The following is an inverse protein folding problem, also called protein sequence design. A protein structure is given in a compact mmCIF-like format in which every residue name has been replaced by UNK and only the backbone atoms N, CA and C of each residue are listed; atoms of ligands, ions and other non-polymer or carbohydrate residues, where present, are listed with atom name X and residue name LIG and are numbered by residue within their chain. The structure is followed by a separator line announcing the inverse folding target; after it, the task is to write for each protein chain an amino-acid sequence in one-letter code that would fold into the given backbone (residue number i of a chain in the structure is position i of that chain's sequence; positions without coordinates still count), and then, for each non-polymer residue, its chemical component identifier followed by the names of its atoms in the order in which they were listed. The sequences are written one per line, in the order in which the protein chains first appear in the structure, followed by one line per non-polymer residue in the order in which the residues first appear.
data_IF_304585805365
#
_entry.id   IF_304585805365
#
_cell.length_a   1.000
_cell.length_b   1.000
_cell.length_c   1.000
_cell.angle_alpha   90.00
_cell.angle_beta   90.00
_cell.angle_gamma   90.00
#
_symmetry.space_group_name_H-M   'P 1'
#
loop_
_entity.id
_entity.type
_entity.pdbx_description
1 polymer ?
#
# COMPACT_ATOMS: atom_id res chain seq x y z
N UNK A 1 19.50 -20.16 28.28
CA UNK A 1 20.94 -18.83 27.73
C UNK A 1 21.96 -19.52 28.73
N UNK A 2 22.93 -19.16 28.46
CA UNK A 2 24.11 -19.66 29.94
C UNK A 2 25.10 -18.99 29.55
N UNK A 3 25.97 -18.00 30.41
CA UNK A 3 26.95 -17.39 30.69
C UNK A 3 28.33 -18.13 30.40
N UNK A 4 28.84 -17.85 29.16
CA UNK A 4 30.72 -18.16 29.16
C UNK A 4 31.49 -17.53 30.16
N UNK A 5 31.56 -17.91 30.59
CA UNK A 5 32.93 -17.23 31.76
C UNK A 5 33.99 -17.42 30.94
N UNK A 6 34.66 -18.09 29.77
CA UNK A 6 35.63 -18.22 29.19
C UNK A 6 35.74 -17.10 28.46
N UNK A 7 34.21 -16.90 27.37
CA UNK A 7 34.51 -15.91 26.33
C UNK A 7 33.78 -14.68 27.24
N UNK A 8 33.49 -14.73 28.38
CA UNK A 8 32.60 -13.36 29.16
C UNK A 8 31.31 -12.62 27.98
N UNK A 9 30.72 -13.63 27.48
CA UNK A 9 29.07 -13.35 26.77
C UNK A 9 28.05 -14.39 27.21
N UNK A 10 27.02 -14.41 27.04
CA UNK A 10 25.78 -15.41 27.01
C UNK A 10 25.82 -16.01 25.86
N UNK A 11 25.97 -16.93 25.74
CA UNK A 11 25.75 -18.45 24.56
C UNK A 11 24.68 -19.00 24.54
N UNK A 12 24.28 -19.13 23.59
CA UNK A 12 22.79 -20.07 23.31
C UNK A 12 23.28 -20.83 23.01
N UNK A 13 23.57 -22.44 24.11
CA UNK A 13 23.86 -23.66 23.14
C UNK A 13 22.10 -24.41 22.82
N UNK A 14 22.72 -25.22 21.69
CA UNK A 14 21.49 -25.74 20.36
C UNK A 14 21.02 -27.13 21.70
N UNK A 15 19.96 -27.22 21.72
CA UNK A 15 19.25 -28.95 21.92
C UNK A 15 19.78 -29.75 20.93
N UNK A 16 20.44 -31.19 21.75
CA UNK A 16 20.60 -32.18 20.52
C UNK A 16 19.81 -32.65 20.07
N UNK A 17 19.67 -32.99 19.08
CA UNK A 17 18.16 -33.96 18.66
C UNK A 17 18.91 -35.52 17.69
N UNK A 18 18.13 -36.55 18.32
CA UNK A 18 18.74 -37.84 16.86
C UNK A 18 18.36 -36.75 15.56
N UNK A 19 19.38 -37.67 14.76
CA UNK A 19 19.47 -37.59 13.34
C UNK A 19 18.13 -37.91 12.82
N UNK A 20 17.56 -38.85 13.53
CA UNK A 20 16.07 -39.51 12.61
C UNK A 20 15.08 -38.58 12.89
N UNK A 21 14.93 -37.77 14.00
CA UNK A 21 13.99 -36.98 14.51
C UNK A 21 14.33 -35.48 13.51
N UNK A 22 15.97 -35.01 13.07
CA UNK A 22 16.01 -33.83 12.35
C UNK A 22 15.41 -34.29 10.59
N UNK A 23 16.04 -35.85 10.34
CA UNK A 23 15.29 -36.36 8.94
C UNK A 23 13.42 -36.44 8.71
N UNK A 24 12.95 -36.76 10.07
CA UNK A 24 11.67 -36.47 9.69
C UNK A 24 11.01 -35.57 10.19
N UNK A 25 11.43 -34.69 10.77
CA UNK A 25 11.34 -33.14 10.82
C UNK A 25 11.24 -32.61 9.42
N UNK A 26 12.31 -32.65 8.52
CA UNK A 26 12.44 -32.29 7.24
C UNK A 26 11.93 -32.58 6.17
N UNK A 27 11.39 -34.11 6.00
CA UNK A 27 10.05 -34.70 5.14
C UNK A 27 9.13 -34.39 5.61
N UNK A 28 8.55 -33.89 6.90
CA UNK A 28 7.22 -33.10 6.97
C UNK A 28 7.23 -31.50 6.80
N UNK A 29 8.41 -31.41 6.78
CA UNK A 29 8.41 -29.89 6.51
C UNK A 29 8.06 -29.40 4.57
N UNK A 30 8.72 -30.69 4.08
CA UNK A 30 8.90 -30.47 2.66
C UNK A 30 7.50 -31.29 2.39
N UNK A 31 6.98 -32.09 2.69
CA UNK A 31 5.78 -32.64 2.44
C UNK A 31 4.70 -31.36 2.87
N UNK A 32 5.08 -30.64 3.46
CA UNK A 32 4.01 -29.51 4.09
C UNK A 32 4.20 -28.53 2.70
N UNK A 33 5.62 -27.96 2.62
CA UNK A 33 6.09 -27.09 1.88
C UNK A 33 5.09 -27.29 0.08
N UNK A 34 4.98 -28.67 -0.49
CA UNK A 34 3.75 -28.46 -2.02
C UNK A 34 2.81 -27.50 -1.53
N UNK A 35 2.29 -28.03 -0.44
CA UNK A 35 0.78 -27.28 -0.19
C UNK A 35 0.54 -25.85 -0.03
N UNK A 36 1.84 -25.78 0.97
CA UNK A 36 1.95 -24.27 1.23
C UNK A 36 2.22 -23.38 -0.65
N UNK A 37 3.16 -24.45 -1.12
CA UNK A 37 3.55 -23.38 -2.34
C UNK A 37 2.08 -23.51 -3.31
N UNK A 38 1.37 -24.59 -3.63
CA UNK A 38 0.17 -24.43 -4.20
C UNK A 38 -0.99 -23.13 -3.84
N UNK A 39 -0.97 -23.51 -2.14
CA UNK A 39 -1.75 -22.33 -1.52
C UNK A 39 -1.32 -20.73 -1.88
N UNK A 40 0.17 -20.68 -2.14
CA UNK A 40 0.78 -19.32 -2.18
C UNK A 40 -0.02 -18.25 -3.47
N UNK A 41 0.36 -19.44 -4.24
CA UNK A 41 0.08 -19.52 -5.76
C UNK A 41 -1.26 -19.03 -6.43
N UNK A 42 -2.30 -20.19 -5.62
CA UNK A 42 -4.02 -19.70 -5.67
C UNK A 42 -3.98 -18.19 -4.83
N UNK A 43 -3.22 -18.06 -3.81
CA UNK A 43 -3.67 -16.74 -3.10
C UNK A 43 -2.93 -15.26 -3.99
N UNK A 44 -1.98 -15.67 -4.91
CA UNK A 44 -1.10 -14.43 -5.48
C UNK A 44 -2.11 -14.24 -6.86
N UNK A 45 -2.99 -15.35 -7.60
CA UNK A 45 -3.56 -15.03 -8.33
C UNK A 45 -5.11 -14.46 -7.89
N UNK A 46 -5.51 -14.33 -6.80
CA UNK A 46 -6.63 -14.14 -5.92
C UNK A 46 -6.43 -12.73 -5.74
N UNK A 47 -5.24 -12.39 -5.41
CA UNK A 47 -4.86 -11.17 -5.07
C UNK A 47 -4.60 -10.07 -6.56
N UNK A 48 -4.06 -10.92 -7.22
CA UNK A 48 -4.04 -9.69 -8.42
C UNK A 48 -5.36 -9.51 -8.95
N UNK A 49 -6.31 -10.78 -9.15
CA UNK A 49 -7.64 -10.04 -9.34
C UNK A 49 -8.51 -9.43 -8.73
N UNK A 50 -7.89 -9.23 -7.47
CA UNK A 50 -8.42 -8.59 -6.30
C UNK A 50 -8.32 -7.05 -6.59
N UNK A 51 -6.96 -6.76 -6.95
CA UNK A 51 -6.33 -5.32 -6.91
C UNK A 51 -7.08 -4.86 -8.23
N UNK A 52 -6.99 -5.98 -9.37
CA UNK A 52 -7.62 -5.17 -10.69
C UNK A 52 -9.06 -4.87 -10.03
N UNK A 53 -9.75 -5.44 -9.51
CA UNK A 53 -11.35 -5.20 -9.07
C UNK A 53 -11.42 -4.15 -7.97
N UNK A 54 -10.15 -3.96 -7.49
CA UNK A 54 -9.92 -2.74 -6.40
C UNK A 54 -10.08 -1.40 -7.35
N UNK A 55 -8.07 -1.37 -7.97
CA UNK A 55 -8.27 -0.53 -8.41
C UNK A 55 -9.39 0.39 -9.86
N UNK A 56 -10.03 -0.71 -10.33
CA UNK A 56 -11.26 -0.19 -11.08
C UNK A 56 -13.04 0.22 -10.47
N UNK A 57 -12.91 -0.03 -9.43
CA UNK A 57 -13.83 -0.01 -8.36
C UNK A 57 -13.72 1.72 -7.60
N UNK A 58 -12.38 1.87 -7.25
CA UNK A 58 -11.92 2.90 -6.65
C UNK A 58 -11.75 3.97 -7.89
N UNK A 59 -11.19 3.99 -8.93
CA UNK A 59 -10.94 4.76 -9.83
C UNK A 59 -12.28 5.60 -10.24
N UNK A 60 -13.38 4.40 -10.34
CA UNK A 60 -15.04 5.08 -10.42
C UNK A 60 -15.56 6.08 -9.05
N UNK A 61 -15.31 5.08 -7.65
CA UNK A 61 -15.07 6.11 -6.71
C UNK A 61 -14.80 7.43 -6.63
N UNK A 62 -12.98 7.69 -6.94
CA UNK A 62 -12.80 9.10 -7.35
C UNK A 62 -13.48 9.67 -8.25
N UNK A 63 -13.75 9.15 -8.95
CA UNK A 63 -14.65 10.13 -10.73
C UNK A 63 -16.10 10.45 -9.85
N UNK A 64 -16.64 9.53 -9.15
CA UNK A 64 -17.95 10.07 -8.27
C UNK A 64 -17.63 11.16 -7.48
N UNK A 65 -16.53 11.52 -6.78
CA UNK A 65 -16.39 12.44 -5.98
C UNK A 65 -15.67 13.63 -6.70
N UNK A 66 -14.61 13.60 -7.42
CA UNK A 66 -13.84 14.43 -8.40
C UNK A 66 -14.59 14.39 -9.54
N UNK A 67 -15.85 14.87 -10.29
CA UNK A 67 -15.78 14.82 -11.78
C UNK A 67 -14.96 15.29 -12.40
N UNK A 68 -14.39 16.63 -12.34
CA UNK A 68 -13.62 17.42 -12.97
C UNK A 68 -11.83 16.49 -13.29
N UNK A 69 -11.72 15.45 -12.47
CA UNK A 69 -10.23 14.53 -12.44
C UNK A 69 -10.32 14.05 -13.25
N UNK A 70 -9.45 14.54 -14.66
CA UNK A 70 -8.79 13.65 -15.96
C UNK A 70 -9.08 11.91 -15.53
N UNK A 71 -9.20 11.06 -16.56
CA UNK A 71 -9.49 9.56 -16.23
C UNK A 71 -8.26 8.63 -15.97
N UNK A 72 -7.26 9.70 -16.63
CA UNK A 72 -5.73 9.12 -16.28
C UNK A 72 -5.49 9.07 -14.85
N UNK A 73 -5.47 10.20 -14.08
CA UNK A 73 -5.19 11.07 -13.25
C UNK A 73 -5.74 9.56 -12.04
N UNK A 74 -7.24 9.61 -12.22
CA UNK A 74 -8.09 8.26 -11.05
C UNK A 74 -7.60 7.23 -11.48
N UNK A 75 -7.12 7.04 -12.52
CA UNK A 75 -6.53 5.34 -12.72
C UNK A 75 -4.96 4.82 -11.70
N UNK A 76 -4.55 6.39 -12.21
CA UNK A 76 -2.95 6.70 -11.67
C UNK A 76 -3.43 6.67 -10.16
N UNK A 77 -4.06 7.23 -9.76
CA UNK A 77 -4.25 7.18 -8.40
C UNK A 77 -4.83 6.02 -7.66
N UNK A 78 -5.56 5.26 -8.70
CA UNK A 78 -6.16 3.51 -8.12
C UNK A 78 -5.04 2.80 -8.16
N UNK A 79 -4.16 2.87 -8.80
CA UNK A 79 -3.03 1.84 -8.80
C UNK A 79 -2.43 1.96 -8.04
N UNK A 80 -1.82 2.96 -7.54
CA UNK A 80 -0.91 3.14 -6.83
C UNK A 80 -1.62 2.78 -5.35
N UNK A 81 -2.69 3.42 -5.05
CA UNK A 81 -3.73 2.13 -4.04
C UNK A 81 -3.88 1.02 -3.76
N UNK A 82 -4.07 0.69 -4.65
CA UNK A 82 -4.03 -1.16 -4.53
C UNK A 82 -2.80 -1.80 -4.89
N UNK A 83 -1.50 -1.05 -5.13
CA UNK A 83 0.00 -1.50 -5.02
C UNK A 83 -0.20 -1.03 -3.26
N UNK A 84 -0.22 -0.05 -2.29
CA UNK A 84 0.11 -0.32 -0.94
C UNK A 84 -0.92 -1.24 -0.08
N UNK A 85 -2.49 -1.98 -1.13
CA UNK A 85 -3.14 -2.70 -0.10
C UNK A 85 -2.55 -4.18 -0.55
N UNK A 86 -1.69 -4.11 -1.24
CA UNK A 86 -1.13 -5.99 -1.39
C UNK A 86 -0.43 -6.33 -0.23
N UNK A 87 -0.07 -5.81 0.71
CA UNK A 87 0.05 -6.73 2.29
C UNK A 87 -1.42 -6.69 3.10
N UNK A 88 -1.93 -8.27 3.06
CA UNK A 88 -2.48 -8.68 3.75
C UNK A 88 -3.75 -8.06 4.55
N UNK A 89 -4.53 -7.12 4.25
CA UNK A 89 -5.49 -6.61 4.40
C UNK A 89 -6.89 -7.54 4.30
N UNK A 90 -7.90 -7.68 5.24
CA UNK A 90 -8.85 -8.82 5.11
C UNK A 90 -9.67 -7.89 4.25
N UNK A 91 -11.26 -8.30 3.80
CA UNK A 91 -12.68 -7.75 3.19
C UNK A 91 -12.75 -6.54 3.94
N UNK A 92 -12.77 -6.28 5.26
CA UNK A 92 -13.27 -5.38 5.91
C UNK A 92 -12.90 -3.93 5.35
N UNK A 93 -11.27 -4.29 4.79
CA UNK A 93 -10.36 -2.83 4.80
C UNK A 93 -10.42 -2.95 3.07
N UNK A 94 -10.70 -3.59 1.98
CA UNK A 94 -11.91 -3.42 0.88
C UNK A 94 -12.84 -2.49 0.89
N UNK A 95 -13.63 -2.75 1.90
CA UNK A 95 -14.58 -1.59 1.96
C UNK A 95 -14.86 -0.68 2.54
N UNK A 96 -13.51 -0.14 3.54
CA UNK A 96 -13.06 0.98 4.21
C UNK A 96 -12.26 1.92 3.13
N UNK A 97 -12.23 1.13 2.28
CA UNK A 97 -10.87 1.83 0.99
C UNK A 97 -11.76 2.80 0.08
N UNK A 98 -13.00 2.26 -0.05
CA UNK A 98 -13.93 2.49 -0.77
C UNK A 98 -15.03 3.83 -0.41
N UNK A 99 -14.81 4.30 0.93
CA UNK A 99 -15.18 5.29 2.34
C UNK A 99 -14.70 6.43 1.47
N UNK A 100 -15.18 7.06 0.88
CA UNK A 100 -15.72 8.87 0.58
C UNK A 100 -13.99 9.67 1.22
N UNK A 101 -14.21 9.40 2.64
CA UNK A 101 -12.87 9.82 3.51
C UNK A 101 -11.90 9.75 3.27
N UNK A 102 -11.71 8.17 2.70
CA UNK A 102 -10.60 7.32 2.43
C UNK A 102 -10.26 7.65 0.61
N UNK A 103 -11.21 7.83 -0.23
CA UNK A 103 -10.76 8.31 -1.35
C UNK A 103 -10.03 9.66 -1.12
N UNK A 104 -10.96 10.79 -0.67
CA UNK A 104 -10.33 11.76 -0.66
C UNK A 104 -9.13 12.20 -0.15
N UNK A 105 -8.48 11.10 1.13
CA UNK A 105 -7.51 11.09 1.32
C UNK A 105 -5.96 10.72 0.35
N UNK A 106 -6.25 9.43 -0.25
CA UNK A 106 -6.28 9.27 -1.12
C UNK A 106 -5.79 10.03 -2.35
N UNK A 107 -6.28 10.98 -2.98
CA UNK A 107 -6.49 12.26 -4.03
C UNK A 107 -5.44 13.21 -3.46
N UNK A 108 -5.55 13.49 -1.79
CA UNK A 108 -5.04 14.66 -1.19
C UNK A 108 -3.86 14.43 -1.56
N UNK A 109 -3.39 13.01 -1.60
CA UNK A 109 -1.76 12.63 -1.05
C UNK A 109 -1.39 12.53 -2.60
N UNK A 110 -2.16 11.78 -3.40
CA UNK A 110 -1.45 12.22 -5.06
C UNK A 110 -1.29 13.55 -5.37
N UNK A 111 -2.10 14.38 -4.85
CA UNK A 111 -1.62 16.05 -5.28
C UNK A 111 -0.64 16.34 -4.42
N UNK A 112 -0.35 15.89 -3.16
CA UNK A 112 0.42 16.70 -2.65
C UNK A 112 1.61 16.05 -3.26
N UNK A 113 1.84 14.84 -3.70
CA UNK A 113 3.53 14.50 -3.85
C UNK A 113 3.44 14.97 -5.42
N UNK A 114 2.26 15.16 -6.17
CA UNK A 114 2.78 15.49 -8.01
C UNK A 114 2.37 16.81 -8.40
N UNK A 115 2.01 17.28 -7.26
CA UNK A 115 1.48 18.81 -8.03
C UNK A 115 1.62 19.38 -7.04
N UNK A 116 2.82 19.56 -5.85
CA UNK A 116 3.48 20.27 -5.08
C UNK A 116 4.85 19.82 -4.49
N UNK A 117 5.63 21.14 -3.85
CA UNK A 117 6.99 20.50 -4.13
C UNK A 117 7.03 19.82 -2.72
N UNK A 118 6.48 19.56 -1.83
CA UNK A 118 6.45 19.18 -0.89
C UNK A 118 7.32 17.81 -0.25
N UNK A 119 7.57 16.86 -1.36
CA UNK A 119 9.40 15.61 -1.62
C UNK A 119 9.94 16.85 -1.43
N UNK A 120 10.16 18.15 -2.28
CA UNK A 120 11.61 19.15 -2.42
C UNK A 120 11.28 19.35 -0.88
N UNK A 121 10.52 20.27 -0.04
CA UNK A 121 10.55 20.69 0.94
C UNK A 121 11.24 19.82 2.55
N UNK A 122 10.93 18.45 1.72
CA UNK A 122 11.11 17.26 2.72
C UNK A 122 12.49 17.44 2.41
N UNK A 123 13.12 16.74 1.39
CA UNK A 123 14.32 16.95 1.07
C UNK A 123 15.21 18.05 1.43
N UNK A 124 14.93 19.39 1.62
CA UNK A 124 15.42 20.88 2.45
C UNK A 124 15.48 20.42 3.70
N UNK A 125 14.81 19.49 4.51
CA UNK A 125 15.24 19.41 5.65
C UNK A 125 14.02 19.96 6.83
N UNK A 126 12.70 20.59 5.87
CA UNK A 126 11.51 21.05 6.45
C UNK A 126 11.06 20.24 7.40
N UNK A 127 10.33 19.86 8.18
CA UNK A 127 9.37 19.00 9.04
C UNK A 127 8.33 18.76 8.55
N UNK A 128 7.80 17.72 8.69
CA UNK A 128 6.45 17.22 7.86
C UNK A 128 5.39 17.83 8.20
N UNK A 129 5.15 19.08 9.39
CA UNK A 129 3.68 19.29 9.91
C UNK A 129 4.11 20.81 8.81
N UNK A 130 4.90 21.11 9.01
CA UNK A 130 5.55 22.95 8.60
C UNK A 130 5.07 22.51 7.11
N UNK A 131 6.08 21.80 6.55
CA UNK A 131 5.45 21.29 4.75
C UNK A 131 3.83 20.85 4.48
N UNK A 132 3.85 20.17 4.84
CA UNK A 132 2.42 19.80 4.83
C UNK A 132 1.15 21.42 5.35
N UNK A 133 0.91 22.38 5.97
CA UNK A 133 0.98 23.87 6.11
C UNK A 133 1.32 24.69 5.11
N UNK A 134 2.31 24.21 4.08
CA UNK A 134 2.41 25.32 3.06
C UNK A 134 2.23 24.50 2.20
N UNK A 135 1.93 23.39 1.61
CA UNK A 135 0.96 23.19 0.20
C UNK A 135 -0.26 22.74 0.52
N UNK A 136 -1.05 23.27 2.09
CA UNK A 136 -2.44 22.92 2.33
C UNK A 136 -3.17 23.72 1.50
N UNK A 137 -3.27 25.01 0.89
CA UNK A 137 -4.34 26.03 0.49
C UNK A 137 -3.57 24.89 -1.53
N UNK A 138 -2.25 24.94 -1.86
CA UNK A 138 -2.45 24.33 -3.12
C UNK A 138 -3.22 23.19 -3.27
N UNK A 139 -3.49 22.15 -2.10
CA UNK A 139 -4.23 20.40 -2.23
C UNK A 139 -5.30 21.29 -2.48
N UNK A 140 -5.49 22.28 -1.65
CA UNK A 140 -7.34 22.33 -1.81
C UNK A 140 -7.57 22.55 -3.24
N UNK A 141 -6.97 24.01 -3.55
CA UNK A 141 -7.24 24.72 -4.95
C UNK A 141 -7.52 23.72 -6.13
N UNK A 142 -6.79 22.48 -5.75
CA UNK A 142 -6.70 21.75 -6.88
C UNK A 142 -7.78 20.46 -6.71
N UNK A 143 -7.76 20.13 -5.39
CA UNK A 143 -9.27 19.13 -4.70
C UNK A 143 -10.32 19.81 -5.36
N UNK A 144 -10.70 21.51 -5.11
CA UNK A 144 -11.96 21.82 -5.70
C UNK A 144 -11.94 22.45 -7.08
N UNK A 145 -11.15 22.76 -7.89
CA UNK A 145 -11.19 22.36 -9.46
C UNK A 145 -11.71 21.45 -10.28
N UNK A 146 -11.34 20.33 -9.11
CA UNK A 146 -11.98 18.70 -10.12
C UNK A 146 -13.48 18.43 -9.35
N UNK A 147 -13.56 19.16 -8.16
CA UNK A 147 -15.11 19.09 -7.47
C UNK A 147 -16.10 19.71 -8.53
N UNK A 148 -15.87 20.93 -8.82
CA UNK A 148 -16.83 22.06 -9.94
C UNK A 148 -16.55 21.63 -11.14
N UNK A 149 -17.47 20.73 -11.48
CA UNK A 149 -17.57 20.36 -13.03
C UNK A 149 -17.28 21.67 -14.27
N UNK A 150 -17.49 22.69 -13.52
CA UNK A 150 -17.64 23.97 -14.33
C UNK A 150 -16.88 24.74 -15.27
N UNK A 151 -14.84 23.90 -14.97
CA UNK A 151 -14.36 24.70 -14.98
C UNK A 151 -12.85 23.88 -16.46
N UNK A 152 -13.57 22.99 -16.54
CA UNK A 152 -12.29 22.41 -17.56
C UNK A 152 -12.69 22.14 -19.03
N UNK A 153 -12.33 22.99 -19.85
CA UNK A 153 -13.05 22.40 -21.70
C UNK A 153 -11.95 21.18 -21.93
N UNK A 154 -13.05 20.14 -22.69
CA UNK A 154 -12.64 19.01 -22.90
C UNK A 154 -11.34 18.92 -24.01
N UNK A 155 -10.12 18.48 -23.21
CA UNK A 155 -8.78 18.32 -24.40
C UNK A 155 -9.48 16.72 -24.74
N UNK A 156 -9.81 17.06 -26.41
CA UNK A 156 -9.52 15.34 -26.91
C UNK A 156 -8.76 15.24 -27.50
N UNK A 157 -8.06 14.24 -27.22
CA UNK A 157 -7.54 13.22 -28.04
C UNK A 157 -7.65 11.70 -27.93
#
# INVERSE_FOLDING_TARGET
MRWSRSRKRYERQGILAEPDAIERAEQDCLSDAEVRARRMERDQARRVADDVRFQAAFAAAIREVFPGCPVSRAEAIASHAALRRSGRVGRSAAGRALDPDAVRLAVAASVRHLDTDYDERLMSGIDRETARGQVYDRIEEVLNSWRDTRGMPCDSD
#
